data_IF_641254745299
#
_entry.id   IF_641254745299
#
_cell.length_a   1.000
_cell.length_b   1.000
_cell.length_c   1.000
_cell.angle_alpha   90.00
_cell.angle_beta   90.00
_cell.angle_gamma   90.00
#
_symmetry.space_group_name_H-M   'P 1'
#
loop_
_entity.id
_entity.type
_entity.pdbx_description
1 polymer ?
#
# COMPACT_ATOMS: atom_id res chain seq x y z
N UNK A 1 -9.36 10.75 -1.22
CA UNK A 1 -8.22 10.38 -0.81
C UNK A 1 -8.24 8.27 -1.26
N UNK A 2 -7.24 8.13 -1.60
CA UNK A 2 -6.52 6.63 -2.38
C UNK A 2 -6.21 6.27 -1.36
N UNK A 3 -7.19 4.98 -1.34
CA UNK A 3 -6.07 3.52 -0.42
C UNK A 3 -6.50 2.37 -1.04
N UNK A 4 -4.91 2.17 -1.24
CA UNK A 4 -4.65 0.91 -2.28
C UNK A 4 -3.66 -0.48 -1.94
N UNK A 5 -3.85 -1.77 -2.18
CA UNK A 5 -3.18 -2.52 -1.75
C UNK A 5 -2.17 -2.60 -2.88
N UNK A 6 -1.11 -3.65 -2.47
CA UNK A 6 0.07 -4.24 -3.38
C UNK A 6 0.10 -4.23 -4.65
N UNK A 7 -1.25 -4.60 -5.38
CA UNK A 7 -0.89 -4.52 -6.82
C UNK A 7 -1.32 -3.33 -7.72
N UNK A 8 -1.67 -2.15 -7.28
CA UNK A 8 -1.76 -0.50 -7.62
C UNK A 8 -0.76 0.41 -7.27
N UNK A 9 0.78 -0.49 -6.98
CA UNK A 9 1.68 0.63 -6.72
C UNK A 9 2.25 0.97 -8.42
N UNK A 10 1.50 2.26 -8.89
CA UNK A 10 3.01 3.00 -9.49
C UNK A 10 3.05 4.54 -9.24
N UNK A 11 4.37 4.83 -9.09
CA UNK A 11 5.02 6.44 -8.96
C UNK A 11 4.36 7.70 -10.20
N UNK A 12 4.16 6.71 -10.82
CA UNK A 12 2.98 7.84 -11.66
C UNK A 12 1.99 7.73 -11.56
N UNK A 13 1.25 7.27 -11.04
CA UNK A 13 -0.13 7.77 -10.58
C UNK A 13 -0.17 8.28 -9.74
N UNK A 14 0.79 7.80 -8.52
CA UNK A 14 0.90 8.49 -7.31
C UNK A 14 1.46 10.31 -7.70
N UNK A 15 1.94 10.21 -8.38
CA UNK A 15 2.27 11.75 -8.80
C UNK A 15 1.21 12.49 -9.89
N UNK A 16 0.56 12.13 -10.32
CA UNK A 16 -0.69 12.56 -10.86
C UNK A 16 -2.12 12.23 -9.84
N UNK A 17 -1.49 11.82 -8.34
CA UNK A 17 -2.63 12.05 -7.82
C UNK A 17 -2.47 12.79 -6.54
N UNK A 18 -1.39 13.35 -6.17
CA UNK A 18 -0.38 14.46 -5.68
C UNK A 18 -0.61 15.45 -6.45
N UNK A 19 -0.07 15.81 -7.97
CA UNK A 19 -0.57 17.17 -8.30
C UNK A 19 -1.86 17.67 -8.69
N UNK A 20 -2.43 16.87 -8.68
CA UNK A 20 -4.36 17.02 -8.18
C UNK A 20 -4.78 17.34 -7.20
N UNK A 21 -3.47 17.47 -6.06
CA UNK A 21 -3.78 17.70 -5.24
C UNK A 21 -4.81 16.88 -3.38
N UNK A 22 -4.61 15.91 -4.31
CA UNK A 22 -5.42 14.20 -3.83
C UNK A 22 -4.48 13.69 -2.56
N UNK A 23 -4.88 12.88 -1.80
CA UNK A 23 -4.26 12.48 -0.81
C UNK A 23 -3.91 10.67 -0.87
N UNK A 24 -3.46 9.73 -0.91
CA UNK A 24 -3.31 8.92 -1.31
C UNK A 24 -2.62 7.78 0.33
N UNK A 25 -2.91 6.68 0.68
CA UNK A 25 -2.15 5.90 1.58
C UNK A 25 -2.17 4.83 1.09
N UNK A 26 -0.84 3.85 0.85
CA UNK A 26 -0.43 2.45 -0.13
C UNK A 26 0.74 1.94 1.06
N UNK A 27 0.24 0.24 1.13
CA UNK A 27 1.12 -0.51 1.63
C UNK A 27 2.51 -0.40 0.04
N UNK A 28 3.64 -0.30 0.45
CA UNK A 28 4.85 -0.33 -0.19
C UNK A 28 5.09 -2.22 -0.23
N UNK A 29 5.75 -2.55 -1.78
CA UNK A 29 6.40 -3.78 -1.31
C UNK A 29 7.38 -3.66 -0.82
N UNK A 30 8.25 -4.95 -0.02
CA UNK A 30 9.12 -5.42 0.33
C UNK A 30 10.31 -4.69 -0.32
N UNK A 31 10.43 -4.99 -1.31
CA UNK A 31 11.42 -5.07 -2.19
C UNK A 31 11.81 -3.30 -3.08
N UNK A 32 10.80 -2.75 -2.42
CA UNK A 32 11.20 -0.81 -3.13
C UNK A 32 12.24 -0.35 -2.20
N UNK A 33 12.46 0.33 -3.06
CA UNK A 33 13.70 1.15 -2.08
C UNK A 33 13.17 2.11 -1.76
N UNK A 34 13.50 3.03 -0.45
CA UNK A 34 13.36 4.37 -0.28
C UNK A 34 14.64 4.83 0.08
N UNK A 35 14.58 5.95 -0.04
CA UNK A 35 15.58 7.02 0.22
C UNK A 35 15.44 7.91 0.99
N UNK A 36 17.02 9.06 1.66
CA UNK A 36 16.74 9.71 2.23
C UNK A 36 17.35 10.24 1.72
N UNK A 37 17.00 11.91 1.43
CA UNK A 37 18.46 13.01 0.95
C UNK A 37 19.51 12.89 1.73
N UNK A 38 20.58 12.93 1.42
CA UNK A 38 21.76 13.43 1.64
C UNK A 38 22.06 14.76 2.22
N UNK A 39 22.43 15.06 3.40
CA UNK A 39 22.89 16.59 4.14
C UNK A 39 23.98 16.79 3.81
N UNK A 40 25.39 15.84 3.44
CA UNK A 40 26.64 15.94 3.25
C UNK A 40 26.76 15.17 1.88
N UNK A 41 26.51 15.78 0.29
CA UNK A 41 26.71 14.86 -0.92
C UNK A 41 28.04 15.15 -1.26
N UNK A 42 28.72 14.07 -1.44
CA UNK A 42 30.08 14.50 -2.29
C UNK A 42 29.85 15.07 -3.24
N UNK A 43 31.56 15.94 -3.92
CA UNK A 43 31.30 16.83 -4.88
C UNK A 43 32.42 16.56 -5.84
N UNK A 44 32.12 16.49 -7.16
CA UNK A 44 33.36 16.31 -8.22
C UNK A 44 34.76 17.40 -7.65
N UNK A 45 35.72 17.33 -8.11
CA UNK A 45 36.61 18.68 -8.42
C UNK A 45 36.12 19.60 -8.94
N UNK A 46 35.38 19.89 -9.83
CA UNK A 46 34.96 20.58 -10.22
C UNK A 46 33.55 22.04 -9.98
N UNK A 47 33.28 21.02 -8.44
CA UNK A 47 32.26 21.82 -7.29
C UNK A 47 30.63 21.49 -7.87
N UNK A 48 30.62 20.59 -8.92
CA UNK A 48 29.23 19.75 -8.82
C UNK A 48 28.88 18.79 -8.32
N UNK A 49 28.02 18.76 -7.51
CA UNK A 49 27.73 17.67 -6.88
C UNK A 49 27.38 16.42 -7.12
N UNK A 50 27.93 15.23 -7.01
CA UNK A 50 27.54 14.43 -7.26
C UNK A 50 26.63 13.20 -7.14
N UNK A 51 25.70 13.34 -8.53
CA UNK A 51 24.26 13.01 -8.17
C UNK A 51 23.87 11.64 -7.81
N UNK A 52 24.94 10.63 -7.38
CA UNK A 52 25.06 9.18 -6.62
C UNK A 52 24.84 9.52 -5.72
N UNK A 53 25.66 10.55 -4.80
CA UNK A 53 25.68 10.30 -3.40
C UNK A 53 24.31 11.69 -2.46
N UNK A 54 23.88 11.85 -4.02
CA UNK A 54 22.15 12.84 -3.33
C UNK A 54 21.69 12.38 -2.36
N UNK A 55 21.25 10.71 -2.56
CA UNK A 55 20.06 9.91 -1.98
C UNK A 55 20.92 9.32 -1.24
N UNK A 56 20.91 8.73 0.07
CA UNK A 56 21.51 7.31 1.02
C UNK A 56 20.24 6.56 0.66
N UNK A 57 20.20 4.97 0.35
CA UNK A 57 19.37 3.89 0.66
C UNK A 57 19.10 3.70 1.49
N UNK A 58 18.12 3.09 2.37
CA UNK A 58 17.82 2.90 3.68
C UNK A 58 17.41 1.64 3.64
N UNK A 59 18.12 1.02 4.59
CA UNK A 59 18.23 -0.62 4.60
C UNK A 59 17.11 -1.30 5.30
N UNK A 60 15.83 -1.53 4.58
CA UNK A 60 14.67 -2.10 5.87
C UNK A 60 14.63 -3.02 6.68
N UNK A 61 15.88 -3.91 6.72
CA UNK A 61 16.50 -4.71 7.82
C UNK A 61 17.13 -4.22 8.77
N UNK A 62 17.81 -3.21 8.78
CA UNK A 62 18.64 -2.41 9.78
C UNK A 62 17.47 -1.66 10.30
N UNK A 63 16.62 -0.55 9.91
CA UNK A 63 15.28 0.07 10.26
C UNK A 63 14.30 -1.03 10.98
N UNK A 64 14.14 -2.12 10.12
CA UNK A 64 13.42 -3.23 11.47
C UNK A 64 14.31 -3.60 12.58
N UNK A 65 15.54 -4.03 12.74
CA UNK A 65 16.50 -3.88 13.46
C UNK A 65 16.14 -3.23 15.05
N UNK A 66 16.73 -2.05 14.32
CA UNK A 66 15.72 -0.47 15.66
C UNK A 66 14.55 -0.51 16.09
N UNK A 67 13.33 -0.54 15.40
CA UNK A 67 12.23 -1.01 15.37
C UNK A 67 11.85 -1.98 16.68
N UNK A 68 11.09 -1.90 18.06
CA UNK A 68 10.62 -2.79 18.91
C UNK A 68 8.86 -3.23 18.05
N UNK A 69 8.93 -4.73 18.22
CA UNK A 69 7.89 -5.71 17.98
C UNK A 69 6.53 -4.64 18.40
N UNK A 70 5.75 -4.24 17.73
CA UNK A 70 4.15 -3.86 17.72
C UNK A 70 4.34 -1.74 17.46
N UNK A 71 5.66 -1.58 17.81
CA UNK A 71 6.22 -0.33 17.44
C UNK A 71 5.78 0.50 16.14
N UNK A 72 5.97 1.21 15.91
CA UNK A 72 5.85 2.28 14.51
C UNK A 72 6.53 3.46 14.39
N UNK A 73 7.52 3.13 13.34
CA UNK A 73 8.06 4.94 13.06
C UNK A 73 7.90 5.26 11.79
N UNK A 74 7.90 6.59 12.00
CA UNK A 74 8.11 7.60 10.73
C UNK A 74 9.26 8.52 9.92
N UNK A 75 9.13 8.17 8.60
CA UNK A 75 10.26 8.86 7.87
C UNK A 75 9.23 9.83 7.36
N UNK A 76 9.52 11.60 7.91
CA UNK A 76 8.48 12.35 6.90
C UNK A 76 9.36 12.57 6.07
N UNK A 77 10.58 12.74 6.08
CA UNK A 77 10.99 13.33 4.41
C UNK A 77 11.88 11.87 2.85
N UNK A 78 11.15 11.11 2.79
CA UNK A 78 11.41 9.79 2.11
C UNK A 78 11.38 10.30 0.69
N UNK A 79 12.30 9.18 -0.15
CA UNK A 79 12.03 9.62 -1.83
C UNK A 79 12.51 7.76 -2.04
N UNK A 80 10.54 7.58 -3.04
CA UNK A 80 10.72 6.65 -3.32
C UNK A 80 10.78 6.17 -4.41
N UNK A 81 11.09 4.77 -4.95
CA UNK A 81 11.89 4.48 -6.58
C UNK A 81 13.38 5.05 -6.91
N UNK A 82 13.85 4.05 -7.29
CA UNK A 82 15.38 4.05 -8.19
C UNK A 82 15.59 5.49 -8.86
N UNK A 83 14.55 6.09 -9.92
CA UNK A 83 14.88 6.61 -10.60
C UNK A 83 14.12 7.95 -10.05
N UNK A 84 12.68 7.34 -10.25
CA UNK A 84 11.73 8.87 -9.80
C UNK A 84 11.85 10.08 -8.89
N UNK A 85 12.17 8.87 -7.57
CA UNK A 85 12.24 9.69 -6.39
C UNK A 85 10.98 10.46 -6.05
N UNK A 86 9.94 9.91 -5.84
CA UNK A 86 8.83 10.48 -5.57
C UNK A 86 9.02 10.94 -3.73
N UNK A 87 8.83 12.13 -3.45
CA UNK A 87 8.57 12.40 -1.97
C UNK A 87 7.46 11.78 -1.31
N UNK A 88 7.66 11.19 -0.54
CA UNK A 88 6.49 10.76 0.37
C UNK A 88 7.19 11.05 1.89
N UNK A 89 5.93 10.51 2.71
CA UNK A 89 5.65 10.21 4.21
C UNK A 89 5.81 9.17 4.34
N UNK A 90 7.12 7.96 5.11
CA UNK A 90 6.94 6.53 4.91
C UNK A 90 6.59 6.07 6.54
N UNK A 91 5.93 5.09 6.66
CA UNK A 91 5.57 4.81 7.87
C UNK A 91 6.18 3.11 8.11
N UNK A 92 6.61 2.83 8.99
CA UNK A 92 7.47 1.45 9.10
C UNK A 92 6.69 1.00 10.62
N UNK A 93 6.08 -0.13 10.47
CA UNK A 93 5.16 -0.82 11.54
C UNK A 93 6.07 -2.50 11.46
N UNK A 94 6.39 -2.41 12.69
CA UNK A 94 6.76 -3.63 13.05
C UNK A 94 5.86 -4.33 13.93
N UNK A 95 4.94 -5.70 13.21
CA UNK A 95 4.04 -6.50 14.15
C UNK A 95 4.71 -7.26 15.17
N UNK A 96 3.41 -7.47 15.84
CA UNK A 96 3.76 -8.40 17.08
C UNK A 96 4.40 -9.80 17.23
N UNK A 97 5.07 -10.28 17.47
CA UNK A 97 5.68 -11.63 17.79
C UNK A 97 3.98 -13.02 17.23
N UNK A 98 3.12 -12.82 17.93
CA UNK A 98 2.11 -13.39 17.37
C UNK A 98 1.85 -13.24 16.06
N UNK A 99 1.72 -11.73 16.27
CA UNK A 99 1.15 -11.28 14.25
C UNK A 99 2.33 -11.82 13.21
N UNK A 100 3.84 -11.81 13.69
CA UNK A 100 4.91 -12.36 12.65
C UNK A 100 4.73 -13.94 12.66
N UNK A 101 4.44 -15.15 14.04
CA UNK A 101 4.16 -16.44 13.60
C UNK A 101 3.03 -16.37 12.80
N UNK A 102 2.04 -16.12 12.64
CA UNK A 102 0.38 -16.37 12.07
C UNK A 102 1.39 -15.98 10.72
N UNK A 103 1.64 -14.99 10.46
CA UNK A 103 2.46 -14.78 8.86
C UNK A 103 3.30 -16.31 8.63
N UNK A 104 4.16 -16.26 9.46
CA UNK A 104 5.61 -16.87 8.72
C UNK A 104 4.40 -18.88 8.81
N UNK A 105 3.36 -19.17 9.30
CA UNK A 105 2.60 -20.31 9.36
C UNK A 105 1.99 -19.88 7.69
N UNK A 106 1.12 -19.09 7.46
CA UNK A 106 0.71 -18.55 6.20
C UNK A 106 1.26 -18.87 5.07
N UNK A 107 2.78 -18.30 5.08
CA UNK A 107 3.88 -18.22 4.26
C UNK A 107 3.81 -20.04 3.93
N UNK A 108 4.25 -20.47 4.92
CA UNK A 108 4.70 -21.63 4.49
C UNK A 108 3.77 -22.83 3.93
N UNK A 109 2.37 -22.89 4.48
CA UNK A 109 0.87 -22.95 3.80
C UNK A 109 1.15 -22.66 2.54
N UNK A 110 1.52 -21.59 1.91
CA UNK A 110 1.56 -21.03 0.35
C UNK A 110 2.78 -21.42 -0.03
N UNK A 111 4.12 -21.22 0.27
CA UNK A 111 5.13 -22.73 -0.04
C UNK A 111 4.73 -23.60 -0.88
N UNK A 112 4.58 -24.20 0.08
CA UNK A 112 3.86 -25.89 -0.21
C UNK A 112 3.01 -25.96 -1.46
N UNK A 113 1.72 -24.95 -1.27
CA UNK A 113 0.54 -24.85 -2.00
C UNK A 113 1.46 -24.79 -3.63
N UNK A 114 1.80 -23.63 -3.19
CA UNK A 114 2.80 -23.42 -4.80
C UNK A 114 3.96 -23.85 -5.24
N UNK A 115 4.29 -24.53 -4.96
CA UNK A 115 6.29 -24.94 -5.10
C UNK A 115 7.42 -24.44 -4.85
N UNK A 116 7.08 -23.26 -3.96
CA UNK A 116 7.82 -21.95 -4.02
C UNK A 116 8.50 -21.94 -3.11
N UNK A 117 9.98 -21.66 -2.96
CA UNK A 117 10.66 -20.89 -1.44
C UNK A 117 10.87 -19.50 -1.41
N UNK A 118 10.25 -18.91 -0.14
CA UNK A 118 11.22 -17.31 -0.51
C UNK A 118 12.28 -17.16 0.30
N UNK A 119 13.02 -15.99 -0.35
CA UNK A 119 14.56 -15.85 0.06
C UNK A 119 14.39 -15.92 2.16
N UNK A 120 15.02 -15.99 2.75
CA UNK A 120 15.45 -15.53 4.26
C UNK A 120 15.39 -14.00 4.26
N UNK A 121 15.85 -13.23 3.69
CA UNK A 121 15.55 -12.10 4.17
C UNK A 121 13.88 -11.36 3.81
N UNK A 122 13.38 -12.29 2.63
CA UNK A 122 12.06 -11.55 2.51
C UNK A 122 10.88 -12.32 3.57
N UNK A 123 11.65 -13.71 4.02
CA UNK A 123 10.97 -13.90 5.74
C UNK A 123 10.58 -13.15 6.49
N UNK A 124 12.27 -12.61 6.78
CA UNK A 124 12.70 -11.73 7.92
C UNK A 124 11.78 -10.67 7.54
N UNK A 125 11.80 -9.79 6.63
CA UNK A 125 10.88 -8.92 6.26
C UNK A 125 9.35 -8.73 6.24
N UNK A 126 9.26 -9.92 6.51
CA UNK A 126 7.71 -10.05 6.24
C UNK A 126 6.81 -9.71 7.60
N UNK A 127 7.68 -9.59 8.39
CA UNK A 127 7.35 -9.09 10.17
C UNK A 127 7.26 -7.60 10.12
N UNK A 128 7.38 -6.99 9.21
CA UNK A 128 7.03 -5.36 8.76
C UNK A 128 5.82 -5.29 8.16
N UNK A 129 5.00 -3.88 7.97
CA UNK A 129 4.16 -3.00 7.08
C UNK A 129 4.84 -1.91 7.24
N UNK A 130 5.49 -1.45 5.22
CA UNK A 130 5.65 -0.61 5.31
C UNK A 130 4.76 0.57 4.56
N UNK A 131 4.08 1.51 4.88
CA UNK A 131 3.04 2.35 4.10
C UNK A 131 3.61 3.80 3.48
N UNK A 132 3.20 4.12 2.69
CA UNK A 132 2.97 5.58 1.84
C UNK A 132 1.90 6.36 2.20
N UNK A 133 1.98 7.76 1.79
CA UNK A 133 1.45 8.66 1.83
C UNK A 133 1.97 9.76 1.43
N UNK A 134 1.17 11.02 1.23
CA UNK A 134 1.51 12.41 0.98
C UNK A 134 0.76 13.19 2.28
N UNK A 135 -0.32 12.60 2.63
CA UNK A 135 -0.84 12.73 3.98
C UNK A 135 0.31 13.05 5.46
N UNK A 136 0.25 14.69 5.58
CA UNK A 136 1.51 15.30 6.59
C UNK A 136 0.85 14.50 7.73
N UNK A 137 1.85 14.54 8.72
CA UNK A 137 1.53 14.26 10.38
C UNK A 137 0.03 15.27 10.96
N UNK A 138 0.12 16.24 10.92
CA UNK A 138 -0.85 17.67 11.24
C UNK A 138 -2.40 16.64 10.49
N UNK A 139 -2.64 16.27 9.86
CA UNK A 139 -3.72 16.03 8.98
C UNK A 139 -4.24 14.68 9.60
N UNK A 140 -3.34 13.49 9.70
CA UNK A 140 -3.12 11.84 10.15
C UNK A 140 -1.44 11.76 10.95
N UNK A 141 -1.84 11.68 12.52
CA UNK A 141 -0.81 11.32 13.11
C UNK A 141 -0.31 9.99 12.19
N UNK A 142 0.78 9.51 12.96
CA UNK A 142 1.59 8.06 12.53
C UNK A 142 0.86 6.69 13.21
N UNK A 143 0.17 6.62 14.31
CA UNK A 143 -0.29 5.93 14.76
C UNK A 143 -1.57 5.38 14.31
N UNK A 144 -2.24 6.23 13.17
CA UNK A 144 -3.32 6.08 12.52
C UNK A 144 -3.18 5.66 10.89
N UNK A 145 -2.51 5.70 11.21
CA UNK A 145 -1.90 5.24 9.29
C UNK A 145 -2.68 3.60 9.36
N UNK A 146 -2.12 2.89 10.38
CA UNK A 146 -1.84 1.67 9.94
C UNK A 146 -3.84 1.78 9.92
N UNK A 147 -4.88 2.24 10.95
CA UNK A 147 -6.14 1.61 10.97
C UNK A 147 -7.02 2.60 9.72
N UNK A 148 -6.31 3.31 8.98
CA UNK A 148 -6.40 4.17 7.72
C UNK A 148 -6.58 3.02 6.58
N UNK A 149 -5.62 2.46 6.81
CA UNK A 149 -4.98 1.60 5.35
C UNK A 149 -6.11 0.46 5.61
N UNK A 150 -6.10 -0.10 6.92
CA UNK A 150 -7.38 -1.31 7.42
C UNK A 150 -8.94 -0.76 7.18
N UNK A 151 -9.20 0.20 6.38
CA UNK A 151 -10.55 0.69 5.96
C UNK A 151 -10.10 -0.14 4.62
N UNK A 152 -9.06 -0.33 3.67
CA UNK A 152 -9.17 -0.81 2.49
C UNK A 152 -9.82 -2.27 2.48
N UNK A 153 -9.71 -2.90 3.43
CA UNK A 153 -10.67 -4.47 3.55
C UNK A 153 -11.94 -4.47 3.49
N UNK A 154 -12.96 -3.09 3.62
CA UNK A 154 -14.05 -3.12 3.08
C UNK A 154 -14.70 -2.70 1.76
N UNK A 155 -13.91 -2.54 0.78
CA UNK A 155 -13.71 -2.86 -0.84
C UNK A 155 -14.44 -4.62 -0.97
N UNK A 156 -13.51 -4.94 -0.36
CA UNK A 156 -13.22 -6.39 -0.39
C UNK A 156 -14.41 -7.35 -0.17
N UNK A 157 -15.24 -6.66 1.43
CA UNK A 157 -16.43 -6.94 1.67
C UNK A 157 -17.55 -6.53 0.82
N UNK A 158 -17.26 -4.99 0.41
CA UNK A 158 -18.29 -5.22 -0.37
C UNK A 158 -18.53 -5.45 -1.41
N UNK A 159 -17.62 -5.87 -2.44
CA UNK A 159 -17.37 -6.82 -3.32
C UNK A 159 -17.83 -8.37 -3.11
N UNK A 160 -17.62 -9.15 -2.18
CA UNK A 160 -18.10 -10.11 -1.71
C UNK A 160 -19.64 -9.92 -1.78
N UNK A 161 -20.26 -9.12 -0.70
CA UNK A 161 -21.27 -8.74 -0.95
C UNK A 161 -22.46 -8.56 -2.08
N UNK A 162 -21.64 -7.99 -2.77
CA UNK A 162 -22.38 -7.75 -4.36
C UNK A 162 -22.10 -9.30 -5.49
N UNK A 163 -20.76 -9.64 -4.75
CA UNK A 163 -21.41 -11.08 -5.54
C UNK A 163 -22.48 -12.19 -4.95
N UNK A 164 -22.25 -12.28 -3.81
CA UNK A 164 -23.70 -13.28 -2.99
C UNK A 164 -24.75 -12.73 -3.09
N UNK A 165 -25.00 -11.61 -3.24
CA UNK A 165 -26.82 -10.67 -3.12
C UNK A 165 -27.21 -10.41 -4.99
N UNK A 166 -26.39 -9.93 -5.52
CA UNK A 166 -26.47 -9.42 -6.58
C UNK A 166 -26.20 -10.32 -7.40
N UNK A 167 -24.75 -11.39 -7.22
CA UNK A 167 -24.33 -11.86 -8.18
C UNK A 167 -23.75 -11.25 -9.43
N UNK A 168 -23.39 -10.38 -9.11
CA UNK A 168 -22.63 -9.43 -10.54
C UNK A 168 -21.43 -9.99 -11.24
N UNK A 169 -20.54 -10.89 -10.44
CA UNK A 169 -19.86 -12.13 -11.13
C UNK A 169 -20.77 -13.03 -12.39
N UNK A 170 -21.72 -12.94 -12.70
CA UNK A 170 -22.43 -14.10 -13.17
C UNK A 170 -23.10 -13.35 -14.41
N UNK A 171 -22.32 -13.85 -15.87
CA UNK A 171 -22.46 -13.07 -16.56
C UNK A 171 -22.84 -13.64 -17.70
N UNK A 172 -24.30 -13.49 -18.39
CA UNK A 172 -25.08 -14.52 -19.51
C UNK A 172 -23.84 -14.10 -20.88
N UNK A 173 -23.65 -15.01 -21.30
CA UNK A 173 -23.09 -14.70 -22.71
C UNK A 173 -24.25 -13.96 -23.69
N UNK A 174 -23.76 -12.52 -23.89
CA UNK A 174 -25.17 -11.94 -24.57
C UNK A 174 -24.28 -10.71 -25.45
N UNK A 175 -24.64 -10.37 -26.21
CA UNK A 175 -24.52 -8.85 -26.82
C UNK A 175 -23.08 -8.10 -25.84
N UNK A 176 -22.52 -6.87 -26.64
CA UNK A 176 -21.59 -6.28 -25.33
C UNK A 176 -22.76 -5.02 -24.94
N UNK A 177 -23.62 -4.38 -25.71
CA UNK A 177 -24.61 -3.24 -25.14
C UNK A 177 -25.49 -3.71 -24.13
N UNK A 178 -25.80 -4.77 -24.27
CA UNK A 178 -26.97 -5.67 -23.73
C UNK A 178 -26.11 -5.82 -21.90
N UNK A 179 -24.66 -6.47 -22.68
CA UNK A 179 -24.21 -6.43 -20.96
C UNK A 179 -23.58 -5.40 -20.46
N UNK A 180 -23.70 -4.20 -20.76
CA UNK A 180 -23.70 -2.91 -20.31
C UNK A 180 -24.65 -2.54 -19.92
N UNK A 181 -25.69 -2.57 -20.70
CA UNK A 181 -27.40 -1.93 -20.04
C UNK A 181 -27.13 -2.67 -19.01
N UNK A 182 -27.28 -4.24 -18.59
CA UNK A 182 -27.34 -4.89 -17.44
C UNK A 182 -26.96 -4.44 -16.41
N UNK A 183 -25.23 -4.51 -16.59
CA UNK A 183 -24.07 -4.38 -15.46
C UNK A 183 -24.97 -3.15 -14.64
N UNK A 184 -24.95 -1.56 -15.34
CA UNK A 184 -25.33 -0.45 -15.12
C UNK A 184 -26.74 -0.50 -14.67
N UNK A 185 -27.34 -1.15 -15.19
CA UNK A 185 -28.66 -1.59 -13.97
C UNK A 185 -28.47 -2.27 -12.44
N UNK A 186 -27.78 -3.11 -12.95
CA UNK A 186 -26.93 -4.03 -11.40
C UNK A 186 -26.48 -2.70 -10.58
N UNK A 187 -25.91 -2.19 -11.04
CA UNK A 187 -24.79 -1.69 -10.30
C UNK A 187 -25.72 -0.05 -9.58
N UNK A 188 -26.96 0.31 -10.11
CA UNK A 188 -27.82 1.18 -9.37
C UNK A 188 -28.71 0.85 -9.05
N UNK A 189 -29.30 -0.63 -8.69
CA UNK A 189 -29.40 -1.14 -7.89
C UNK A 189 -28.99 -1.36 -6.51
N UNK A 190 -27.83 -1.58 -6.77
CA UNK A 190 -26.86 -2.21 -5.45
C UNK A 190 -26.57 -0.69 -4.60
N UNK A 191 -26.34 0.66 -5.41
CA UNK A 191 -26.43 1.72 -5.14
C UNK A 191 -27.98 1.94 -4.06
N UNK A 192 -28.48 1.93 -4.65
CA UNK A 192 -29.88 2.28 -4.03
C UNK A 192 -30.45 1.48 -2.89
N UNK A 193 -30.14 -0.08 -2.78
CA UNK A 193 -30.28 -0.74 -1.68
C UNK A 193 -29.06 -0.26 -0.54
N UNK A 194 -28.13 -0.14 -0.80
CA UNK A 194 -26.77 0.24 -0.15
C UNK A 194 -27.48 1.50 0.40
N UNK A 195 -28.09 2.49 0.18
CA UNK A 195 -28.59 4.28 0.27
C UNK A 195 -29.92 3.53 1.02
N UNK A 196 -30.53 2.95 0.78
CA UNK A 196 -31.83 2.65 1.37
C UNK A 196 -31.15 1.72 2.91
N UNK A 197 -30.50 0.67 3.22
CA UNK A 197 -30.03 0.21 4.24
C UNK A 197 -29.42 0.98 5.28
N UNK A 198 -28.49 1.83 4.47
CA UNK A 198 -27.45 2.87 5.55
C UNK A 198 -28.82 3.60 5.92
N UNK A 199 -29.83 4.12 5.22
CA UNK A 199 -30.84 5.10 6.11
C UNK A 199 -31.83 4.97 7.42
N UNK A 200 -31.79 3.15 7.03
CA UNK A 200 -32.32 2.20 7.92
C UNK A 200 -31.84 2.00 9.26
N UNK A 201 -30.41 2.48 9.30
CA UNK A 201 -29.52 2.32 11.02
C UNK A 201 -29.49 3.80 11.53
#
# INVERSE_FOLDING_TARGET
MYISGLGYFDLHDLRKIQDKGAYYVLRLKLNSRIYRKNDEPEYFRNGNVKKGTLYIQLDMEELMNQLPAGQTMEISEAYIGRCKKLPARVIIHRLTKEQTEKRLKEQAKKEKKKGITYKERSKRLSGINVYITNLSAQNVPTEHIHDLYSLRWQIEILFKTWKSFFQIHKCKKIEKERLECHLYGRLNSMLLCSSTMFKMR
#
